data_IF_368826761965
#
_entry.id   IF_368826761965
#
_cell.length_a   1.000
_cell.length_b   1.000
_cell.length_c   1.000
_cell.angle_alpha   90.00
_cell.angle_beta   90.00
_cell.angle_gamma   90.00
#
_symmetry.space_group_name_H-M   'P 1'
#
loop_
_entity.id
_entity.type
_entity.pdbx_description
1 polymer ?
#
# COMPACT_ATOMS: atom_id res chain seq x y z
N UNK A 1 -10.63 -10.15 15.31
CA UNK A 1 -9.29 -10.53 14.08
C UNK A 1 -8.42 -11.20 14.72
N UNK A 2 -8.06 -12.74 14.55
CA UNK A 2 -6.90 -13.33 14.94
C UNK A 2 -6.21 -13.27 13.92
N UNK A 3 -5.90 -12.36 13.20
CA UNK A 3 -4.82 -12.00 12.50
C UNK A 3 -3.02 -12.52 12.89
N UNK A 4 -2.47 -12.83 12.60
CA UNK A 4 -1.03 -13.88 13.18
C UNK A 4 -0.16 -12.65 13.15
N UNK A 5 -0.51 -11.39 12.43
CA UNK A 5 0.34 -10.29 12.33
C UNK A 5 -0.17 -9.16 12.52
N UNK A 6 -0.50 -8.32 13.61
CA UNK A 6 -1.90 -7.25 13.67
C UNK A 6 -1.03 -6.10 12.87
N UNK A 7 0.07 -6.19 12.96
CA UNK A 7 0.80 -5.50 12.36
C UNK A 7 0.52 -5.14 10.65
N UNK A 8 0.66 -5.79 9.90
CA UNK A 8 0.10 -5.84 8.65
C UNK A 8 -1.37 -5.33 7.75
N UNK A 9 -1.84 -5.60 9.08
CA UNK A 9 -3.57 -5.06 8.74
C UNK A 9 -3.66 -3.81 8.24
N UNK A 10 -3.12 -2.75 8.53
CA UNK A 10 -3.09 -1.72 7.59
C UNK A 10 -2.96 -1.98 6.24
N UNK A 11 -1.96 -2.44 5.77
CA UNK A 11 -1.16 -2.96 4.60
C UNK A 11 -2.15 -3.45 3.90
N UNK A 12 -2.60 -4.56 4.64
CA UNK A 12 -3.91 -5.47 3.87
C UNK A 12 -5.15 -4.88 3.62
N UNK A 13 -5.83 -3.88 4.53
CA UNK A 13 -6.99 -2.82 4.33
C UNK A 13 -6.52 -2.39 2.70
N UNK A 14 -5.68 -1.15 3.20
CA UNK A 14 -5.29 -0.51 2.39
C UNK A 14 -5.20 -1.33 0.59
N UNK A 15 -5.00 -2.14 0.35
CA UNK A 15 -4.95 -3.20 -0.41
C UNK A 15 -6.21 -3.62 -1.07
N UNK A 16 -6.89 -4.21 -0.11
CA UNK A 16 -8.14 -4.32 -0.34
C UNK A 16 -9.40 -3.27 -0.73
N UNK A 17 -8.71 -2.54 -0.52
CA UNK A 17 -9.25 -0.56 -0.40
C UNK A 17 -9.06 0.09 -2.43
N UNK A 18 -7.57 -0.64 -1.71
CA UNK A 18 -7.20 -0.30 -3.73
C UNK A 18 -7.63 -1.28 -4.58
N UNK A 19 -7.82 -2.33 -4.47
CA UNK A 19 -8.87 -3.52 -5.42
C UNK A 19 -10.02 -2.78 -5.85
N UNK A 20 -10.86 -2.28 -4.22
CA UNK A 20 -12.15 -1.59 -4.66
C UNK A 20 -11.98 -0.27 -5.27
N UNK A 21 -11.29 0.37 -5.52
CA UNK A 21 -11.10 1.77 -6.26
C UNK A 21 -10.61 1.79 -7.64
N UNK A 22 -9.80 0.49 -7.90
CA UNK A 22 -9.50 -0.02 -9.38
C UNK A 22 -10.72 -0.24 -10.13
N UNK A 23 -11.73 -0.71 -9.61
CA UNK A 23 -12.48 -1.61 -10.04
C UNK A 23 -12.55 -2.83 -10.29
N UNK A 24 -11.51 -3.45 -9.80
CA UNK A 24 -10.74 -4.69 -9.65
C UNK A 24 -11.93 -5.53 -10.39
N UNK A 25 -11.89 -6.11 -11.23
CA UNK A 25 -13.43 -7.47 -10.67
C UNK A 25 -13.41 -8.32 -9.97
N UNK A 26 -13.88 -7.87 -8.64
CA UNK A 26 -13.70 -8.59 -7.61
C UNK A 26 -14.46 -10.06 -7.92
N UNK A 27 -13.39 -10.68 -7.43
CA UNK A 27 -14.05 -11.79 -7.05
C UNK A 27 -13.84 -11.73 -5.09
N UNK A 28 -15.25 -11.05 -4.99
CA UNK A 28 -15.26 -9.81 -3.61
C UNK A 28 -15.07 -11.00 -2.39
N UNK A 29 -14.64 -12.51 -2.33
CA UNK A 29 -13.44 -13.74 -2.09
C UNK A 29 -13.33 -14.27 -3.41
N UNK A 30 -12.02 -14.63 -3.19
CA UNK A 30 -11.88 -15.98 -3.77
C UNK A 30 -11.11 -16.01 -5.21
N UNK A 31 -9.51 -15.64 -5.01
CA UNK A 31 -8.69 -16.47 -5.84
C UNK A 31 -8.71 -16.77 -7.03
N UNK A 32 -9.62 -16.29 -8.33
CA UNK A 32 -10.00 -17.16 -9.11
C UNK A 32 -9.47 -16.24 -10.71
N UNK A 33 -8.69 -15.78 -11.10
CA UNK A 33 -7.98 -15.17 -12.23
C UNK A 33 -7.19 -16.34 -13.00
N UNK A 34 -6.90 -15.66 -14.26
CA UNK A 34 -5.49 -16.55 -14.66
C UNK A 34 -4.03 -15.69 -14.24
N UNK A 35 -3.07 -16.76 -13.91
CA UNK A 35 -1.62 -16.01 -13.01
C UNK A 35 -1.09 -15.16 -13.56
N UNK A 36 -1.25 -14.44 -14.47
CA UNK A 36 -0.40 -13.28 -15.12
C UNK A 36 -1.39 -12.10 -15.23
N UNK A 37 -2.73 -12.12 -15.26
CA UNK A 37 -3.38 -11.23 -15.03
C UNK A 37 -3.64 -11.09 -13.32
N UNK A 38 -3.45 -12.53 -12.64
CA UNK A 38 -3.83 -11.87 -11.67
C UNK A 38 -2.60 -11.12 -10.66
N UNK A 39 -1.00 -11.59 -11.53
CA UNK A 39 0.19 -10.99 -10.82
C UNK A 39 -0.26 -9.43 -11.25
N UNK A 40 -0.51 -8.45 -12.42
CA UNK A 40 -0.29 -7.19 -12.30
C UNK A 40 -1.53 -6.84 -11.79
N UNK A 41 -2.68 -7.71 -11.64
CA UNK A 41 -4.01 -6.83 -10.83
C UNK A 41 -3.44 -6.49 -8.93
N UNK A 42 -2.75 -8.10 -8.57
CA UNK A 42 -2.32 -7.34 -7.23
C UNK A 42 -1.06 -6.63 -7.11
N UNK A 43 -0.30 -6.73 -8.19
CA UNK A 43 0.42 -5.54 -7.77
C UNK A 43 0.42 -4.08 -7.85
N UNK A 44 -0.86 -3.85 -9.10
CA UNK A 44 -1.58 -2.75 -8.98
C UNK A 44 -2.44 -2.41 -7.58
N UNK A 45 -2.92 -3.28 -6.87
CA UNK A 45 -3.60 -3.32 -5.23
C UNK A 45 -2.68 -2.57 -4.97
N UNK A 46 -1.43 -3.43 -4.34
CA UNK A 46 -0.02 -3.28 -3.59
C UNK A 46 0.24 -1.52 -3.97
N UNK A 47 0.48 -1.34 -5.09
CA UNK A 47 1.06 0.21 -5.09
C UNK A 47 -0.02 0.82 -4.86
N UNK A 48 -1.48 0.82 -4.92
CA UNK A 48 -2.50 1.56 -4.51
C UNK A 48 -2.52 1.58 -3.12
N UNK A 49 -2.77 0.31 -2.26
CA UNK A 49 -2.06 0.91 -1.21
C UNK A 49 -1.03 1.40 -0.47
N UNK A 50 0.03 1.21 -0.92
CA UNK A 50 1.40 2.62 -0.56
C UNK A 50 1.01 3.71 -0.94
N UNK A 51 -0.22 4.15 -1.86
CA UNK A 51 -0.59 5.57 -2.36
C UNK A 51 -1.75 5.74 -1.70
N UNK A 52 -2.70 5.03 -0.70
CA UNK A 52 -3.34 5.47 0.19
C UNK A 52 -2.82 5.68 1.40
N UNK A 53 -1.65 5.12 1.74
CA UNK A 53 -0.92 5.22 3.52
C UNK A 53 -0.02 6.57 3.23
N UNK A 54 0.64 6.79 2.48
CA UNK A 54 1.58 7.73 2.43
C UNK A 54 0.85 9.27 3.19
N UNK A 55 0.05 9.30 2.64
CA UNK A 55 -0.21 11.09 2.91
C UNK A 55 -1.08 10.75 4.51
N UNK A 56 -1.53 9.52 4.92
CA UNK A 56 -1.70 9.42 6.40
C UNK A 56 0.23 9.97 7.30
N UNK A 57 0.81 9.13 6.77
CA UNK A 57 2.39 8.73 7.67
C UNK A 57 2.78 10.55 7.27
N UNK A 58 2.75 11.25 6.23
CA UNK A 58 2.96 12.27 5.72
C UNK A 58 2.20 13.47 6.08
N UNK A 59 1.54 13.50 6.32
CA UNK A 59 0.47 14.49 7.45
C UNK A 59 0.90 14.58 8.91
N UNK A 60 0.70 13.61 9.44
CA UNK A 60 1.30 13.35 10.91
C UNK A 60 2.87 13.57 11.64
N UNK A 61 4.03 13.36 10.13
CA UNK A 61 4.89 13.35 11.02
C UNK A 61 5.63 14.99 9.77
N UNK A 62 6.27 15.75 10.70
CA UNK A 62 7.06 16.69 10.35
C UNK A 62 8.38 16.32 9.05
N UNK A 63 8.27 17.27 8.23
CA UNK A 63 8.66 16.39 7.04
C UNK A 63 10.45 16.46 7.07
N UNK A 64 11.08 17.34 7.89
CA UNK A 64 12.29 16.78 8.72
C UNK A 64 12.79 15.51 9.48
N UNK A 65 11.61 14.97 9.19
CA UNK A 65 11.43 13.53 10.31
C UNK A 65 11.20 12.88 9.36
N UNK A 66 10.55 13.00 8.50
CA UNK A 66 10.37 11.80 7.60
C UNK A 66 11.25 10.76 7.42
N UNK A 67 10.84 9.62 7.51
CA UNK A 67 11.38 8.38 7.32
C UNK A 67 11.25 7.46 6.59
N UNK A 68 11.42 6.96 5.53
CA UNK A 68 10.99 5.72 4.92
C UNK A 68 10.92 4.12 5.09
N UNK A 69 12.34 3.90 6.15
CA UNK A 69 12.33 2.47 6.84
C UNK A 69 11.20 2.41 8.27
N UNK A 70 10.78 3.75 8.67
CA UNK A 70 9.90 3.94 9.50
C UNK A 70 8.50 3.67 9.20
N UNK A 71 8.29 3.55 7.96
CA UNK A 71 7.21 4.09 7.63
C UNK A 71 6.86 2.74 7.24
N UNK A 72 8.31 2.25 6.21
CA UNK A 72 8.07 0.81 5.81
C UNK A 72 7.67 -0.04 7.20
N UNK A 73 8.54 -0.29 7.89
CA UNK A 73 8.14 -1.10 8.91
C UNK A 73 6.86 -1.04 9.94
N UNK A 74 5.98 0.58 10.09
CA UNK A 74 5.37 0.42 10.64
C UNK A 74 3.91 -0.16 10.20
N UNK A 75 4.01 -0.46 8.95
CA UNK A 75 2.56 -0.30 7.58
C UNK A 75 3.43 -2.17 6.58
N UNK A 76 4.61 -2.77 7.34
CA UNK A 76 4.82 -3.81 7.31
C UNK A 76 4.66 -3.98 5.79
N UNK A 77 5.19 -2.66 5.50
CA UNK A 77 5.20 -2.94 3.47
C UNK A 77 6.40 -4.07 2.64
N UNK A 78 5.88 -4.88 2.06
CA UNK A 78 6.76 -5.94 1.30
C UNK A 78 7.94 -4.96 0.50
N UNK A 79 9.32 -5.16 1.09
CA UNK A 79 10.43 -4.44 0.68
C UNK A 79 10.97 -4.45 -1.16
N UNK A 80 9.94 -5.30 -1.73
CA UNK A 80 10.13 -4.89 -3.34
C UNK A 80 9.41 -3.20 -3.70
N UNK A 81 8.69 -3.42 -2.87
CA UNK A 81 7.81 -1.92 -2.96
C UNK A 81 8.49 -0.32 -2.87
N UNK A 82 10.24 -0.96 -1.78
CA UNK A 82 10.82 0.78 -1.42
C UNK A 82 10.48 1.55 -2.69
N UNK A 83 10.78 1.34 -3.58
CA UNK A 83 10.49 2.09 -4.61
C UNK A 83 9.47 3.07 -5.00
N UNK A 84 8.43 2.09 -4.84
CA UNK A 84 7.33 3.13 -4.70
C UNK A 84 7.05 3.97 -3.71
N UNK A 85 7.41 3.56 -2.31
CA UNK A 85 7.33 4.49 -1.34
C UNK A 85 8.22 5.91 -1.27
N UNK A 86 9.40 5.66 -2.19
CA UNK A 86 10.17 6.30 -2.21
C UNK A 86 9.11 7.54 -2.63
N UNK A 87 9.11 7.20 -4.31
CA UNK A 87 8.64 7.96 -4.89
C UNK A 87 7.15 8.80 -4.45
N UNK A 88 6.31 7.87 -3.73
CA UNK A 88 5.16 8.30 -3.90
C UNK A 88 5.06 9.54 -2.13
N UNK A 89 5.93 9.47 -1.66
CA UNK A 89 6.85 10.38 -0.71
C UNK A 89 6.90 11.56 -1.30
N UNK A 90 8.05 11.26 -2.47
CA UNK A 90 8.58 12.57 -3.40
C UNK A 90 7.21 13.20 -3.23
N UNK A 91 6.24 12.66 -4.45
CA UNK A 91 5.71 13.20 -4.93
C UNK A 91 4.41 14.03 -4.27
N UNK A 92 3.72 13.61 -2.88
CA UNK A 92 3.34 13.97 -1.62
C UNK A 92 4.21 15.46 -1.65
N UNK A 93 5.15 15.96 -1.36
CA UNK A 93 5.89 17.27 -1.25
C UNK A 93 6.30 18.23 -2.29
N UNK A 94 6.03 17.08 -3.66
CA UNK A 94 5.88 18.43 -5.19
C UNK A 94 4.52 18.96 -5.29
N UNK A 95 3.62 17.94 -4.86
CA UNK A 95 1.80 18.52 -4.79
C UNK A 95 1.65 19.66 -4.11
N UNK A 96 2.01 20.08 -3.11
CA UNK A 96 1.93 20.81 -1.96
C UNK A 96 2.72 22.19 -2.19
#
# INVERSE_FOLDING_TARGET
MNWHRQAELPFQLAHELSHIINGDPGDVCFYNATFTGKQSVEYRANVGAVKLLVPFYCQETNRENINLYNFEHAYQIPGYLSGVVREQVKEYYVGK
#
